data_IF_892955295457
#
_entry.id   IF_892955295457
#
_cell.length_a   1.000
_cell.length_b   1.000
_cell.length_c   1.000
_cell.angle_alpha   90.00
_cell.angle_beta   90.00
_cell.angle_gamma   90.00
#
_symmetry.space_group_name_H-M   'P 1'
#
loop_
_entity.id
_entity.type
_entity.pdbx_description
1 polymer ?
#
# COMPACT_ATOMS: atom_id res chain seq x y z
N UNK A 1 18.90 -6.43 8.92
CA UNK A 1 18.84 -6.84 7.32
C UNK A 1 17.94 -6.07 6.84
N UNK A 2 18.32 -5.67 5.42
CA UNK A 2 17.22 -4.87 4.76
C UNK A 2 16.62 -6.22 3.67
N UNK A 3 15.07 -6.00 3.60
CA UNK A 3 14.28 -6.58 3.26
C UNK A 3 14.56 -6.59 0.97
N UNK A 4 14.33 -7.50 0.42
CA UNK A 4 14.69 -7.62 -0.59
C UNK A 4 14.09 -8.87 -1.25
N UNK A 5 13.14 -8.56 -2.38
CA UNK A 5 12.51 -9.37 -3.56
C UNK A 5 13.12 -10.63 -4.20
N UNK A 6 13.40 -11.75 -3.30
CA UNK A 6 14.12 -13.14 -4.31
C UNK A 6 13.43 -13.64 -5.35
N UNK A 7 13.52 -12.87 -7.01
CA UNK A 7 13.05 -13.39 -7.83
C UNK A 7 12.46 -14.86 -8.14
N UNK A 8 13.33 -15.83 -7.43
CA UNK A 8 12.87 -17.62 -7.05
C UNK A 8 11.87 -17.49 -6.19
N UNK A 9 11.55 -16.63 -5.78
CA UNK A 9 10.86 -17.07 -4.41
C UNK A 9 9.01 -16.37 -4.58
N UNK A 10 8.46 -17.53 -4.26
CA UNK A 10 6.66 -16.21 -4.71
C UNK A 10 6.73 -16.42 -2.74
N UNK A 11 6.40 -14.87 -2.58
CA UNK A 11 5.99 -13.91 -1.39
C UNK A 11 4.24 -14.01 -1.41
N UNK A 12 3.95 -14.13 -0.47
CA UNK A 12 2.23 -13.99 -0.11
C UNK A 12 2.43 -12.61 0.59
N UNK A 13 1.29 -11.82 -0.14
CA UNK A 13 1.02 -10.72 0.97
C UNK A 13 -0.18 -10.70 1.54
N UNK A 14 -0.14 -10.66 2.87
CA UNK A 14 -1.52 -10.71 3.25
C UNK A 14 -2.26 -9.41 3.56
N UNK A 15 -3.48 -8.77 3.20
CA UNK A 15 -3.74 -7.81 2.86
C UNK A 15 -4.57 -7.23 4.42
N UNK A 16 -4.23 -6.43 4.75
CA UNK A 16 -4.97 -5.61 5.99
C UNK A 16 -5.72 -4.51 5.56
N UNK A 17 -6.82 -4.55 5.53
CA UNK A 17 -7.70 -2.85 5.53
C UNK A 17 -8.12 -2.44 7.04
N UNK A 18 -7.70 -1.39 6.95
CA UNK A 18 -7.84 -0.42 7.82
C UNK A 18 -9.15 0.53 7.65
N UNK A 19 -10.02 -0.24 7.26
CA UNK A 19 -11.46 0.69 6.73
C UNK A 19 -12.17 0.62 8.10
N UNK A 20 -13.15 1.83 8.12
CA UNK A 20 -14.58 1.65 9.41
C UNK A 20 -15.02 0.39 8.88
N UNK A 21 -15.70 -0.13 7.83
CA UNK A 21 -16.59 -1.41 7.44
C UNK A 21 -15.88 -2.51 7.43
N UNK A 22 -14.30 -2.39 7.42
CA UNK A 22 -13.59 -3.72 7.93
C UNK A 22 -13.42 -4.09 9.35
N UNK A 23 -14.02 -3.51 10.41
CA UNK A 23 -13.98 -3.37 12.04
C UNK A 23 -14.87 -2.53 12.28
N UNK A 24 -16.22 -2.54 11.73
CA UNK A 24 -17.28 -2.29 12.40
C UNK A 24 -17.98 -3.33 13.32
N UNK A 25 -18.03 -3.10 14.62
CA UNK A 25 -18.68 -4.14 15.54
C UNK A 25 -20.17 -3.11 16.34
N UNK A 26 -20.21 -2.19 15.56
CA UNK A 26 -21.72 -1.82 16.36
C UNK A 26 -21.07 -0.08 16.38
N UNK A 27 -20.37 0.17 16.33
CA UNK A 27 -19.83 2.28 16.81
C UNK A 27 -18.89 2.08 16.97
N UNK A 28 -18.03 1.32 17.88
CA UNK A 28 -16.43 1.84 18.86
C UNK A 28 -15.74 1.89 17.74
N UNK A 29 -14.56 2.83 17.68
CA UNK A 29 -13.16 3.10 17.57
C UNK A 29 -12.65 1.83 17.57
N UNK A 30 -11.81 1.55 16.53
CA UNK A 30 -10.63 0.88 16.35
C UNK A 30 -10.28 0.18 17.48
N UNK A 31 -10.54 -1.04 17.97
CA UNK A 31 -9.45 -1.55 19.32
C UNK A 31 -8.21 -2.38 18.18
N UNK A 32 -6.94 -1.23 18.75
CA UNK A 32 -5.81 -1.28 18.34
C UNK A 32 -5.61 -3.06 18.69
N UNK A 33 -6.50 -3.11 19.60
CA UNK A 33 -6.00 -4.33 20.46
C UNK A 33 -5.90 -5.34 19.83
N UNK A 34 -7.18 -5.63 18.49
CA UNK A 34 -7.53 -6.78 18.30
C UNK A 34 -7.00 -7.03 16.97
N UNK A 35 -5.82 -6.07 16.37
CA UNK A 35 -5.29 -6.21 15.67
C UNK A 35 -4.09 -7.47 15.49
N UNK A 36 -3.46 -7.71 16.21
CA UNK A 36 -2.88 -8.83 16.58
C UNK A 36 -3.33 -10.08 16.48
N UNK A 37 -4.73 -10.85 16.63
CA UNK A 37 -5.02 -11.92 16.44
C UNK A 37 -5.06 -12.09 14.67
N UNK A 38 -5.58 -11.03 13.90
CA UNK A 38 -5.66 -10.94 12.42
C UNK A 38 -4.20 -10.97 11.69
N UNK A 39 -3.54 -10.60 12.11
CA UNK A 39 -1.64 -10.62 12.09
C UNK A 39 -1.31 -11.67 12.14
N UNK A 40 -1.26 -11.71 13.72
CA UNK A 40 -1.15 -13.46 13.50
C UNK A 40 -1.80 -14.71 13.11
N UNK A 41 -2.87 -14.63 12.84
CA UNK A 41 -3.60 -15.61 11.52
C UNK A 41 -2.90 -15.32 10.56
N UNK A 42 -3.00 -14.14 9.73
CA UNK A 42 -1.98 -13.99 8.36
C UNK A 42 -0.18 -14.54 8.51
N UNK A 43 0.30 -14.73 9.42
CA UNK A 43 1.35 -15.09 9.83
C UNK A 43 1.56 -16.24 9.56
N UNK A 44 0.63 -16.62 10.31
CA UNK A 44 0.31 -18.64 10.88
C UNK A 44 0.47 -19.03 9.27
N UNK A 45 -0.39 -18.58 8.58
CA UNK A 45 -1.21 -18.87 7.05
C UNK A 45 0.06 -18.99 6.24
N UNK A 46 0.62 -18.31 6.13
CA UNK A 46 2.21 -18.09 5.13
C UNK A 46 2.05 -16.87 4.85
N UNK A 47 1.60 -15.44 5.06
CA UNK A 47 1.77 -14.44 5.02
C UNK A 47 3.34 -14.16 4.93
N UNK A 48 4.18 -13.52 4.10
CA UNK A 48 5.67 -13.29 4.17
C UNK A 48 5.83 -11.49 4.02
N UNK A 49 4.40 -10.86 3.85
CA UNK A 49 4.09 -9.33 3.85
C UNK A 49 2.73 -9.16 4.32
N UNK A 50 2.79 -7.89 5.17
CA UNK A 50 1.71 -7.51 5.13
C UNK A 50 1.27 -6.06 4.90
N UNK A 51 0.26 -5.84 3.65
CA UNK A 51 0.05 -4.56 2.90
C UNK A 51 -0.97 -3.87 3.80
N UNK A 52 -0.88 -2.70 4.41
CA UNK A 52 -1.68 -1.68 5.08
C UNK A 52 -2.36 -0.47 4.61
N UNK A 53 -3.37 -0.95 3.83
CA UNK A 53 -4.03 0.40 3.44
C UNK A 53 -5.34 0.75 4.45
N UNK A 54 -5.56 2.27 4.67
CA UNK A 54 -6.56 2.83 5.37
C UNK A 54 -7.54 3.74 4.80
N UNK A 55 -7.04 3.81 3.12
CA UNK A 55 -8.15 4.18 1.66
C UNK A 55 -8.70 3.25 1.18
N UNK A 56 -9.95 3.52 1.46
CA UNK A 56 -10.73 2.10 0.53
C UNK A 56 -9.93 2.71 -0.70
N UNK A 57 -9.24 1.70 -2.16
CA UNK A 57 -9.32 1.80 -3.45
C UNK A 57 -10.48 1.65 -4.47
N UNK A 58 -11.58 0.81 -3.36
CA UNK A 58 -12.73 -0.07 -4.27
C UNK A 58 -13.76 1.27 -4.69
N UNK A 59 -14.20 1.15 -6.23
CA UNK A 59 -14.91 2.18 -6.90
C UNK A 59 -16.25 2.72 -6.19
N UNK A 60 -16.27 3.89 -6.30
CA UNK A 60 -17.31 4.85 -5.87
C UNK A 60 -17.17 4.92 -4.25
N UNK A 61 -15.52 4.46 -3.73
CA UNK A 61 -15.41 4.85 -2.24
C UNK A 61 -15.00 6.16 -2.21
N UNK A 62 -15.47 6.51 -0.47
CA UNK A 62 -14.83 8.38 -0.24
C UNK A 62 -13.49 8.18 -0.38
N UNK A 63 -12.78 9.53 -0.45
CA UNK A 63 -11.71 9.65 0.04
C UNK A 63 -11.49 10.54 1.17
N UNK A 64 -10.59 9.84 1.84
CA UNK A 64 -10.05 10.26 3.02
C UNK A 64 -9.15 11.67 3.47
N UNK A 65 -9.04 12.07 4.13
CA UNK A 65 -7.69 13.56 4.31
C UNK A 65 -6.68 12.82 4.40
N UNK A 66 -5.19 13.25 4.42
CA UNK A 66 -4.42 12.36 4.61
C UNK A 66 -3.89 12.25 5.92
N UNK A 67 -4.62 13.55 6.49
CA UNK A 67 -4.41 13.61 8.34
C UNK A 67 -5.00 12.35 9.32
N UNK A 68 -6.47 11.90 7.92
CA UNK A 68 -7.33 11.04 8.61
C UNK A 68 -6.70 9.50 8.68
N UNK A 69 -6.18 9.23 6.97
CA UNK A 69 -4.92 8.52 6.94
C UNK A 69 -3.84 7.81 7.80
N UNK A 70 -3.32 8.96 8.05
CA UNK A 70 -2.21 8.64 8.78
C UNK A 70 -2.50 8.47 10.62
N UNK A 71 -3.68 9.11 11.00
CA UNK A 71 -4.29 8.42 12.08
C UNK A 71 -4.47 7.09 12.24
N UNK A 72 -4.86 6.43 11.36
CA UNK A 72 -5.45 5.09 11.16
C UNK A 72 -4.19 4.07 10.90
N UNK A 73 -3.59 4.87 10.32
CA UNK A 73 -2.26 3.66 9.75
C UNK A 73 -1.04 3.57 10.69
N UNK A 74 -0.81 4.95 11.18
CA UNK A 74 0.47 4.63 12.35
C UNK A 74 0.06 3.57 13.65
N UNK A 75 -1.05 4.19 14.15
CA UNK A 75 -1.38 3.01 15.86
C UNK A 75 -0.74 1.94 15.14
N UNK A 76 -1.00 0.92 14.32
CA UNK A 76 -1.17 -0.29 13.56
C UNK A 76 0.12 -0.39 13.47
N UNK A 77 0.99 0.59 12.43
CA UNK A 77 1.75 0.03 12.22
C UNK A 77 3.05 -0.13 13.21
N UNK A 78 2.85 0.61 14.28
CA UNK A 78 3.18 0.99 15.94
C UNK A 78 3.42 -0.83 16.35
N UNK A 79 2.07 -1.01 16.72
CA UNK A 79 1.49 -2.33 16.96
C UNK A 79 2.31 -3.60 16.47
N UNK A 80 2.07 -3.44 15.55
CA UNK A 80 2.47 -4.58 14.48
C UNK A 80 4.31 -4.31 14.43
N UNK A 81 4.95 -3.51 14.76
CA UNK A 81 6.46 -3.60 15.01
C UNK A 81 6.64 -3.95 16.68
N UNK A 82 6.02 -3.54 17.12
CA UNK A 82 6.21 -3.92 18.46
C UNK A 82 6.11 -5.44 19.16
N UNK A 83 5.68 -6.07 17.97
CA UNK A 83 5.44 -7.74 18.31
C UNK A 83 5.80 -8.21 17.14
N UNK A 84 6.36 -7.59 15.84
CA UNK A 84 6.77 -8.58 14.85
C UNK A 84 7.29 -7.67 14.10
N UNK A 85 8.68 -8.83 13.17
CA UNK A 85 9.33 -7.90 12.15
C UNK A 85 8.93 -8.45 10.78
N UNK A 86 8.00 -8.90 10.46
CA UNK A 86 7.71 -9.37 9.49
C UNK A 86 7.74 -7.88 8.80
N UNK A 87 8.07 -8.05 7.15
CA UNK A 87 7.85 -6.57 6.28
C UNK A 87 6.46 -5.74 6.29
N UNK A 88 6.35 -4.91 5.90
CA UNK A 88 5.14 -4.41 5.83
C UNK A 88 5.29 -3.42 4.54
N UNK A 89 4.31 -3.20 3.94
CA UNK A 89 3.96 -2.55 2.94
C UNK A 89 2.88 -1.76 3.12
N UNK A 90 2.94 -0.17 2.42
CA UNK A 90 1.80 0.73 2.79
C UNK A 90 1.02 1.47 1.45
N UNK A 91 0.10 0.67 1.20
CA UNK A 91 -0.87 0.77 0.06
C UNK A 91 -1.59 2.42 0.57
N UNK A 92 -0.98 3.15 -0.24
CA UNK A 92 -1.14 4.93 -0.07
C UNK A 92 -0.66 5.29 -1.57
N UNK A 93 -1.94 6.45 -1.97
CA UNK A 93 -1.00 7.33 -3.07
C UNK A 93 -0.32 8.60 -2.75
N UNK A 94 -0.36 8.96 -1.54
CA UNK A 94 -0.50 10.25 -0.19
C UNK A 94 1.05 10.22 0.10
N UNK A 95 2.13 10.93 -0.57
CA UNK A 95 3.51 11.14 -0.42
C UNK A 95 3.09 11.42 0.75
N UNK A 96 2.68 12.47 2.03
CA UNK A 96 2.72 12.60 3.24
C UNK A 96 2.50 11.62 4.24
N UNK A 97 1.76 10.37 3.80
CA UNK A 97 1.46 8.83 4.83
C UNK A 97 2.70 8.75 4.21
N UNK A 98 2.94 8.36 3.15
CA UNK A 98 4.60 7.30 2.74
C UNK A 98 5.55 7.98 4.23
N UNK A 99 5.63 9.02 4.35
CA UNK A 99 6.48 10.30 4.89
C UNK A 99 6.79 9.75 6.24
N UNK A 100 5.41 9.69 6.46
CA UNK A 100 5.19 9.35 8.05
C UNK A 100 5.58 8.05 8.29
N UNK A 101 4.64 6.93 7.51
CA UNK A 101 5.24 5.02 7.88
C UNK A 101 6.50 5.23 7.62
N UNK A 102 7.44 5.64 6.80
CA UNK A 102 9.21 5.32 6.58
C UNK A 102 9.63 5.35 7.80
N UNK A 103 9.35 6.37 8.91
CA UNK A 103 9.81 6.81 10.41
C UNK A 103 9.34 4.74 11.40
N UNK A 104 8.48 3.74 10.53
CA UNK A 104 8.05 2.81 11.23
C UNK A 104 8.98 1.80 10.47
N UNK A 105 10.39 1.76 10.16
CA UNK A 105 10.90 0.88 9.08
C UNK A 105 9.80 0.16 8.37
N UNK A 106 9.53 0.59 7.52
CA UNK A 106 8.71 -0.10 6.20
C UNK A 106 9.23 -0.28 5.23
N UNK A 107 9.13 -1.47 4.54
CA UNK A 107 10.12 -1.78 3.37
C UNK A 107 9.50 -1.46 1.76
N UNK A 108 7.91 -1.80 1.35
CA UNK A 108 7.23 -1.67 0.78
C UNK A 108 6.52 -0.21 0.59
N UNK A 109 6.21 0.31 -0.66
CA UNK A 109 4.94 1.22 -0.64
C UNK A 109 4.49 0.38 -1.91
N UNK A 110 3.12 0.39 -1.87
CA UNK A 110 2.15 -0.23 -2.68
C UNK A 110 1.09 0.72 -3.49
N UNK A 111 1.61 1.60 -4.57
CA UNK A 111 1.24 2.99 -4.86
C UNK A 111 0.10 2.51 -5.88
N UNK A 112 -1.04 2.70 -6.33
CA UNK A 112 -2.40 2.03 -7.15
C UNK A 112 -1.92 3.26 -8.25
N UNK A 113 -1.80 4.74 -7.34
CA UNK A 113 -1.64 6.02 -8.59
C UNK A 113 -0.60 5.74 -9.47
N UNK A 114 0.67 4.72 -9.14
CA UNK A 114 1.60 5.00 -10.15
C UNK A 114 2.65 6.03 -10.07
N UNK A 115 2.75 6.56 -8.89
CA UNK A 115 3.69 8.15 -8.99
C UNK A 115 3.01 9.28 -9.49
N UNK A 116 1.60 9.19 -8.87
CA UNK A 116 0.98 10.98 -9.34
C UNK A 116 0.85 11.84 -8.20
N UNK A 117 1.51 11.82 -7.35
CA UNK A 117 2.15 12.50 -6.32
C UNK A 117 3.64 12.84 -6.75
N UNK A 118 4.27 13.75 -7.09
CA UNK A 118 5.52 14.31 -7.72
C UNK A 118 6.74 14.03 -6.38
N UNK A 119 6.41 13.79 -5.14
CA UNK A 119 7.48 13.73 -3.96
C UNK A 119 6.92 12.19 -3.61
N UNK A 120 6.53 10.80 -4.00
CA UNK A 120 6.61 10.00 -4.16
C UNK A 120 7.85 8.94 -3.77
N UNK A 121 8.48 9.89 -5.07
CA UNK A 121 9.67 9.00 -5.67
C UNK A 121 10.58 9.43 -5.23
N UNK A 122 10.92 10.54 -4.56
CA UNK A 122 11.78 11.16 -3.64
C UNK A 122 11.81 10.20 -2.36
N UNK A 123 10.62 10.32 -1.97
CA UNK A 123 10.32 9.28 -0.69
C UNK A 123 10.75 7.98 -0.50
N UNK A 124 10.17 7.36 -1.57
CA UNK A 124 10.56 6.06 -1.16
C UNK A 124 12.24 5.94 -2.02
N UNK A 125 12.75 6.64 -3.29
CA UNK A 125 14.27 6.48 -3.31
C UNK A 125 15.64 6.87 -1.89
N UNK A 126 14.72 8.09 -1.24
CA UNK A 126 15.50 8.71 0.21
C UNK A 126 16.05 7.48 1.47
N UNK A 127 14.55 6.64 1.17
CA UNK A 127 14.35 5.30 2.09
C UNK A 127 14.65 3.91 1.55
N UNK A 128 15.39 4.10 0.38
CA UNK A 128 15.67 2.57 -0.48
C UNK A 128 14.48 1.46 -0.11
N UNK A 129 13.37 2.31 -0.48
CA UNK A 129 12.20 1.35 -0.30
C UNK A 129 11.40 0.30 -1.51
N UNK A 130 11.20 -0.51 -1.72
CA UNK A 130 10.36 -1.36 -3.01
C UNK A 130 9.11 -0.27 -3.02
N UNK A 131 9.24 -0.23 -4.20
CA UNK A 131 7.87 0.33 -5.16
C UNK A 131 7.06 -0.78 -5.91
N UNK A 132 5.46 -1.14 -5.79
CA UNK A 132 4.52 -1.62 -6.44
C UNK A 132 4.00 -1.06 -6.75
N UNK A 133 4.04 -0.74 -8.19
CA UNK A 133 3.35 -0.10 -8.96
C UNK A 133 2.18 -0.70 -10.05
N UNK A 134 0.83 0.17 -9.98
CA UNK A 134 -0.34 -0.49 -10.57
C UNK A 134 -1.12 0.60 -12.14
N UNK A 135 -1.69 -0.22 -13.18
CA UNK A 135 -2.12 0.38 -14.08
C UNK A 135 -3.67 0.42 -13.40
N UNK A 136 -4.09 2.15 -14.19
CA UNK A 136 -5.24 2.06 -14.01
C UNK A 136 -5.71 3.35 -14.80
N UNK A 137 -6.90 3.37 -15.72
CA UNK A 137 -7.64 4.42 -16.59
C UNK A 137 -8.28 5.53 -15.53
N UNK A 138 -7.76 6.88 -15.45
CA UNK A 138 -8.65 8.14 -15.00
C UNK A 138 -8.14 8.15 -13.23
N UNK A 139 -9.05 7.76 -12.37
CA UNK A 139 -9.14 7.81 -11.10
C UNK A 139 -9.30 6.39 -10.09
N UNK A 140 -9.19 6.31 -8.92
CA UNK A 140 -9.76 5.30 -8.17
C UNK A 140 -11.45 4.96 -8.26
N UNK A 141 -11.83 6.40 -8.52
CA UNK A 141 -13.28 6.21 -8.14
C UNK A 141 -13.88 6.09 -9.13
N UNK A 142 -13.26 6.11 -10.64
CA UNK A 142 -14.20 5.72 -12.08
C UNK A 142 -13.18 5.37 -12.74
N UNK A 143 -12.14 4.58 -12.31
CA UNK A 143 -11.55 3.54 -13.10
C UNK A 143 -11.86 2.34 -13.76
N UNK A 144 -12.97 1.99 -12.98
CA UNK A 144 -14.01 1.19 -13.53
C UNK A 144 -15.39 1.55 -14.73
N UNK A 145 -15.52 3.19 -15.13
CA UNK A 145 -16.44 3.80 -15.50
C UNK A 145 -16.03 3.35 -17.24
N UNK A 146 -16.39 2.27 -17.91
CA UNK A 146 -16.31 2.39 -19.51
C UNK A 146 -14.31 2.30 -19.60
N UNK A 147 -13.64 1.08 -19.10
CA UNK A 147 -12.09 1.11 -19.37
C UNK A 147 -11.99 1.03 -20.94
N UNK A 148 -11.77 1.65 -21.90
CA UNK A 148 -11.77 1.40 -23.30
C UNK A 148 -10.06 0.78 -23.31
N UNK A 149 -9.68 -0.04 -24.02
CA UNK A 149 -8.15 -0.37 -24.58
C UNK A 149 -7.84 -0.79 -26.09
N UNK A 150 -7.55 -0.86 -26.67
CA UNK A 150 -6.78 -0.96 -28.55
C UNK A 150 -6.47 -2.27 -27.99
N UNK A 151 -5.78 -2.71 -27.29
CA UNK A 151 -5.14 -4.11 -26.93
C UNK A 151 -4.54 -3.57 -25.22
N UNK A 152 -5.73 -4.22 -24.40
CA UNK A 152 -5.29 -4.56 -23.07
C UNK A 152 -4.02 -4.85 -22.41
N UNK A 153 -3.22 -5.80 -23.22
CA UNK A 153 -2.18 -6.14 -22.43
C UNK A 153 -1.00 -5.48 -22.94
N UNK A 154 -0.86 -4.72 -24.14
CA UNK A 154 -0.09 -3.88 -24.93
C UNK A 154 -0.09 -2.53 -24.17
N UNK A 155 -1.17 -1.82 -24.01
CA UNK A 155 -1.54 -0.51 -23.22
C UNK A 155 -0.74 -0.62 -21.44
N UNK A 156 -1.39 -1.63 -21.33
CA UNK A 156 -1.00 -1.98 -20.23
C UNK A 156 0.66 -2.49 -19.49
N UNK A 157 1.17 -3.16 -20.13
CA UNK A 157 2.54 -3.37 -20.03
C UNK A 157 3.24 -2.05 -20.84
N UNK A 158 3.05 -1.03 -21.78
CA UNK A 158 3.68 -0.05 -22.58
C UNK A 158 3.75 0.73 -21.10
N UNK A 159 2.54 1.16 -20.22
CA UNK A 159 2.58 1.96 -18.94
C UNK A 159 3.04 2.16 -18.13
N UNK A 160 3.42 0.59 -17.47
CA UNK A 160 4.39 -0.12 -16.38
C UNK A 160 5.36 0.13 -16.80
N UNK A 161 6.08 -0.54 -18.41
CA UNK A 161 7.52 -0.06 -18.57
C UNK A 161 7.93 1.88 -18.81
N UNK A 162 6.73 2.24 -18.61
CA UNK A 162 7.04 3.66 -19.01
C UNK A 162 7.48 4.36 -17.47
N UNK A 163 6.64 3.61 -16.71
CA UNK A 163 7.07 4.38 -14.97
C UNK A 163 7.93 3.54 -14.51
N UNK A 164 8.03 2.09 -15.00
CA UNK A 164 9.39 1.60 -14.40
C UNK A 164 10.61 2.51 -15.17
N UNK A 165 11.06 2.57 -16.22
CA UNK A 165 11.80 3.53 -16.94
C UNK A 165 12.21 4.71 -16.15
N UNK A 166 10.78 5.63 -15.95
CA UNK A 166 11.04 6.90 -15.22
C UNK A 166 11.12 6.85 -13.56
N UNK A 167 11.37 5.69 -13.08
CA UNK A 167 11.95 5.38 -11.69
C UNK A 167 13.55 5.34 -11.76
N UNK A 168 14.03 4.37 -12.68
CA UNK A 168 15.15 4.19 -12.85
C UNK A 168 15.95 5.28 -13.62
N UNK A 169 15.51 6.10 -14.77
CA UNK A 169 16.23 7.59 -14.92
C UNK A 169 16.45 8.51 -13.43
N UNK A 170 15.08 8.94 -12.38
CA UNK A 170 15.50 9.52 -11.53
C UNK A 170 15.76 8.81 -10.18
N UNK A 171 16.77 7.60 -10.08
CA UNK A 171 17.15 7.18 -9.29
C UNK A 171 16.58 6.20 -8.68
#
# INVERSE_FOLDING_TARGET
>A
MSFSINSNKTYIMGILNITPDSFYDGGEYYNVEDIMPKVNNMINGGADILDIGAESSRPGSKRISTQEEIDRIVPIIEVIRSNTNIPISIDTMKSEVMKEAVKYNIQIINDISSLSDSKSLEIIKDNNLILCLMHMQNTPETMQDNPTYSNVTKNVTDYLINKMNYCFENG
#
